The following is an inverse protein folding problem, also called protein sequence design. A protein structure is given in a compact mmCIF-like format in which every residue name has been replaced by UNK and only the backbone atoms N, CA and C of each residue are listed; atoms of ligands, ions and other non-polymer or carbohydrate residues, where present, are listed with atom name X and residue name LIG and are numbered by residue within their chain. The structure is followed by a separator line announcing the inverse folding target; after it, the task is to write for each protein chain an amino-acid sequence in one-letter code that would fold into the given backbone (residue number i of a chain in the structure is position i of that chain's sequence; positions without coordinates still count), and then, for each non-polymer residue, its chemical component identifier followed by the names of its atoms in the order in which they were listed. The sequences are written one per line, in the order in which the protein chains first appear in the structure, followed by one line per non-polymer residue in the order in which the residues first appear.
data_IF_100406775034
#
_entry.id   IF_100406775034
#
_cell.length_a   1.000
_cell.length_b   1.000
_cell.length_c   1.000
_cell.angle_alpha   90.00
_cell.angle_beta   90.00
_cell.angle_gamma   90.00
#
_symmetry.space_group_name_H-M   'P 1'
#
loop_
_entity.id
_entity.type
_entity.pdbx_description
1 polymer ?
#
# COMPACT_ATOMS: atom_id res chain seq x y z
N UNK A 1 -13.53 -1.57 -17.45
CA UNK A 1 -12.72 -0.96 -18.58
C UNK A 1 -11.41 -0.52 -18.25
N UNK A 2 -11.49 0.20 -16.95
CA UNK A 2 -10.31 0.72 -16.53
C UNK A 2 -9.05 -0.31 -16.05
N UNK A 3 -9.56 -1.43 -15.77
CA UNK A 3 -8.72 -2.57 -15.44
C UNK A 3 -8.17 -3.40 -16.27
N UNK A 4 -8.61 -3.62 -17.47
CA UNK A 4 -7.83 -3.77 -18.61
C UNK A 4 -6.89 -2.65 -19.62
N UNK A 5 -7.31 -2.01 -19.27
CA UNK A 5 -6.00 -0.60 -19.49
C UNK A 5 -4.96 -0.53 -18.71
N UNK A 6 -4.65 -0.81 -17.38
CA UNK A 6 -3.97 -1.18 -16.40
C UNK A 6 -3.13 -2.59 -17.01
N UNK A 7 -3.78 -3.39 -17.12
CA UNK A 7 -3.06 -4.97 -17.52
C UNK A 7 -2.64 -4.51 -18.67
N UNK A 8 -2.86 -3.47 -19.92
CA UNK A 8 -1.99 -3.46 -20.97
C UNK A 8 -0.65 -2.73 -20.86
N UNK A 9 -0.96 -1.52 -19.59
CA UNK A 9 0.20 -0.94 -19.64
C UNK A 9 0.99 -1.83 -18.77
N UNK A 10 0.69 -2.39 -18.08
CA UNK A 10 1.75 -3.68 -17.10
C UNK A 10 2.21 -4.46 -17.92
N UNK A 11 1.88 -5.08 -19.57
CA UNK A 11 2.47 -5.49 -20.46
C UNK A 11 3.38 -5.53 -21.05
N UNK A 12 3.59 -4.60 -21.16
CA UNK A 12 4.34 -3.40 -21.90
C UNK A 12 5.84 -3.38 -20.87
N UNK A 13 5.75 -3.52 -19.77
CA UNK A 13 7.08 -3.55 -18.68
C UNK A 13 7.88 -4.78 -18.75
N UNK A 14 6.98 -6.21 -19.41
CA UNK A 14 7.91 -7.57 -19.64
C UNK A 14 9.21 -7.36 -20.74
N UNK A 15 10.48 -7.46 -19.43
CA UNK A 15 12.23 -7.20 -20.31
C UNK A 15 12.23 -5.90 -20.66
N UNK A 16 11.51 -4.83 -19.75
CA UNK A 16 12.09 -3.25 -19.58
C UNK A 16 13.03 -3.00 -18.39
N UNK A 17 12.98 -3.79 -17.26
CA UNK A 17 13.49 -3.66 -16.19
C UNK A 17 15.13 -3.29 -15.84
N UNK A 18 15.66 -4.56 -17.09
CA UNK A 18 17.51 -4.46 -17.04
C UNK A 18 18.20 -3.85 -18.13
N UNK A 19 17.10 -3.36 -18.71
CA UNK A 19 17.50 -2.43 -19.99
C UNK A 19 17.24 -1.19 -19.75
N UNK A 20 16.90 -0.73 -18.36
CA UNK A 20 16.89 0.86 -17.90
C UNK A 20 17.87 1.31 -18.00
N UNK A 21 19.00 0.66 -16.91
CA UNK A 21 19.99 1.21 -16.69
C UNK A 21 21.03 1.47 -17.75
N UNK A 22 21.34 0.96 -18.94
CA UNK A 22 21.79 1.41 -20.53
C UNK A 22 20.85 2.35 -20.99
N UNK A 23 20.09 2.72 -20.61
CA UNK A 23 19.11 3.69 -21.19
C UNK A 23 18.64 3.25 -22.46
N UNK A 24 18.68 2.03 -22.90
CA UNK A 24 17.90 1.45 -24.04
C UNK A 24 16.68 2.21 -24.59
N UNK A 25 16.70 2.58 -25.74
CA UNK A 25 15.23 3.73 -26.07
C UNK A 25 14.05 2.75 -26.09
N UNK A 26 14.13 1.81 -26.65
CA UNK A 26 12.95 0.97 -26.74
C UNK A 26 12.02 0.63 -25.15
N UNK A 27 13.22 0.35 -24.38
CA UNK A 27 12.78 0.05 -22.87
C UNK A 27 12.68 1.37 -22.22
N UNK A 28 12.62 2.57 -22.40
CA UNK A 28 12.63 3.88 -21.67
C UNK A 28 11.07 3.99 -23.02
N UNK A 29 10.91 3.87 -23.95
CA UNK A 29 9.31 4.07 -24.74
C UNK A 29 8.15 3.34 -23.87
N UNK A 30 8.88 1.47 -23.95
CA UNK A 30 7.66 1.00 -23.20
C UNK A 30 7.26 1.60 -21.69
N UNK A 31 8.29 1.96 -20.71
CA UNK A 31 7.93 2.46 -19.69
C UNK A 31 6.76 3.73 -19.61
N UNK A 32 7.67 4.60 -20.65
CA UNK A 32 6.75 5.97 -20.85
C UNK A 32 5.59 5.80 -21.18
N UNK A 33 5.29 4.87 -22.13
CA UNK A 33 4.17 4.26 -22.70
C UNK A 33 3.58 3.55 -21.40
N UNK A 34 3.62 3.06 -20.67
CA UNK A 34 2.75 2.30 -19.61
C UNK A 34 2.45 3.19 -18.70
N UNK A 35 3.49 4.37 -18.07
CA UNK A 35 3.54 5.48 -17.48
C UNK A 35 1.69 6.70 -18.25
N UNK A 36 2.23 6.78 -19.21
CA UNK A 36 0.69 7.36 -20.18
C UNK A 36 -0.51 6.40 -20.02
N UNK A 37 -0.57 5.40 -20.07
CA UNK A 37 -1.40 4.20 -19.79
C UNK A 37 -2.17 4.76 -18.46
N UNK A 38 -1.30 4.81 -17.63
CA UNK A 38 -1.27 4.58 -16.34
C UNK A 38 -2.60 6.01 -15.81
N UNK A 39 -1.92 7.35 -16.22
CA UNK A 39 -2.39 8.85 -16.17
C UNK A 39 -3.73 8.94 -16.93
N UNK A 40 -3.90 7.58 -18.09
CA UNK A 40 -5.54 7.64 -18.78
C UNK A 40 -5.98 6.78 -17.66
N UNK A 41 -5.87 5.73 -17.52
CA UNK A 41 -6.28 4.66 -16.36
C UNK A 41 -7.42 6.19 -15.37
N UNK A 42 -6.22 6.97 -14.74
CA UNK A 42 -6.80 7.60 -13.60
C UNK A 42 -7.56 8.74 -14.38
N UNK A 43 -7.52 8.98 -15.39
CA UNK A 43 -8.83 10.33 -16.14
C UNK A 43 -9.94 9.75 -16.39
N UNK A 44 -10.30 7.91 -16.90
CA UNK A 44 -11.31 7.23 -16.99
C UNK A 44 -11.83 6.99 -15.99
N UNK A 45 -11.27 6.45 -14.82
CA UNK A 45 -12.07 6.54 -13.50
C UNK A 45 -12.58 7.35 -12.66
N UNK A 46 -11.78 8.62 -13.05
CA UNK A 46 -12.02 9.89 -12.58
C UNK A 46 -11.02 10.06 -11.12
N UNK A 47 -9.92 9.32 -10.88
CA UNK A 47 -9.39 8.88 -9.38
C UNK A 47 -8.36 8.17 -9.10
N UNK A 48 -7.24 8.93 -8.73
CA UNK A 48 -5.77 8.11 -8.84
C UNK A 48 -5.87 6.64 -8.54
N UNK A 49 -7.13 6.25 -8.15
CA UNK A 49 -7.35 4.77 -7.27
C UNK A 49 -6.77 3.34 -8.53
N UNK A 50 -6.77 3.35 -9.60
CA UNK A 50 -5.83 2.50 -10.67
C UNK A 50 -4.44 2.48 -10.19
N UNK A 51 -4.06 3.60 -10.12
CA UNK A 51 -2.76 3.69 -10.10
C UNK A 51 -2.35 3.69 -8.53
N UNK A 52 -2.96 4.37 -7.48
CA UNK A 52 -2.44 4.41 -6.26
C UNK A 52 -3.49 4.28 -5.28
N UNK A 53 -2.59 3.12 -4.72
CA UNK A 53 -3.22 2.07 -3.50
C UNK A 53 -2.34 2.37 -2.24
N UNK A 54 -2.24 1.16 -1.40
CA UNK A 54 -1.25 0.98 0.00
C UNK A 54 0.02 1.59 0.01
N UNK A 55 0.14 1.12 -1.15
CA UNK A 55 2.28 1.67 -2.10
C UNK A 55 2.00 3.27 -1.79
N UNK A 56 0.95 4.06 -2.42
CA UNK A 56 1.69 5.38 -2.77
C UNK A 56 0.79 6.21 -1.13
N UNK A 57 0.21 5.53 -0.52
CA UNK A 57 -0.19 6.49 1.22
C UNK A 57 1.34 6.14 1.85
N UNK A 58 2.03 4.56 1.74
CA UNK A 58 3.59 4.66 2.37
C UNK A 58 4.54 5.98 1.95
N UNK A 59 4.44 6.13 0.71
CA UNK A 59 5.36 7.37 -0.35
C UNK A 59 4.91 8.88 0.78
N UNK A 60 3.40 8.74 0.41
CA UNK A 60 2.72 10.28 1.06
C UNK A 60 2.86 10.29 2.33
N UNK A 61 2.95 9.36 3.26
CA UNK A 61 3.55 9.41 4.87
C UNK A 61 4.74 9.34 4.83
N UNK A 62 6.22 9.06 3.55
CA UNK A 62 7.06 9.87 4.21
C UNK A 62 7.57 11.47 3.38
N UNK A 63 6.31 11.88 2.77
CA UNK A 63 6.34 13.20 2.30
C UNK A 63 5.79 14.26 3.41
N UNK A 64 4.93 13.72 3.85
CA UNK A 64 4.35 14.29 4.86
C UNK A 64 4.64 14.79 5.96
N UNK A 65 5.74 13.57 6.66
CA UNK A 65 6.61 13.59 7.60
C UNK A 65 8.18 13.88 7.53
N UNK A 66 8.58 14.17 6.14
CA UNK A 66 9.62 15.25 6.17
C UNK A 66 9.45 16.55 5.93
N UNK A 67 7.85 16.76 5.30
CA UNK A 67 8.13 18.13 5.51
C UNK A 67 7.49 18.74 7.10
N UNK A 68 7.06 18.04 7.43
CA UNK A 68 6.07 18.92 8.77
C UNK A 68 7.18 18.29 9.89
N UNK A 69 8.09 17.38 9.90
CA UNK A 69 9.41 16.70 11.21
C UNK A 69 10.62 17.29 10.57
N UNK A 70 11.31 17.42 9.24
CA UNK A 70 13.04 17.31 8.47
C UNK A 70 13.33 16.21 8.20
N UNK A 71 12.30 14.58 8.58
CA UNK A 71 12.46 13.66 8.31
C UNK A 71 13.44 13.58 7.07
N UNK A 72 14.13 12.47 6.72
CA UNK A 72 14.36 12.09 5.44
C UNK A 72 13.69 11.92 4.44
N UNK A 73 14.26 12.46 2.76
CA UNK A 73 13.09 11.85 1.80
C UNK A 73 14.21 11.42 0.48
N UNK A 74 12.96 11.10 -0.36
CA UNK A 74 13.98 10.37 -1.77
C UNK A 74 13.14 11.17 -2.58
N UNK A 75 13.48 10.69 -4.21
CA UNK A 75 12.22 10.84 -5.56
C UNK A 75 10.68 9.76 -4.65
N UNK A 76 9.68 10.67 -5.63
CA UNK A 76 8.52 9.84 -5.51
C UNK A 76 8.98 8.45 -5.97
N UNK A 77 8.86 8.23 -7.01
CA UNK A 77 9.11 6.80 -7.80
C UNK A 77 9.65 6.29 -6.69
N UNK A 78 11.03 6.19 -6.20
CA UNK A 78 12.05 5.36 -5.93
C UNK A 78 11.02 5.30 -4.48
N UNK A 79 10.24 6.28 -3.30
CA UNK A 79 9.57 5.71 -2.34
C UNK A 79 8.71 4.00 -2.58
N UNK A 80 7.77 5.19 -3.89
CA UNK A 80 6.73 4.37 -4.17
C UNK A 80 7.34 2.72 -4.68
N UNK A 81 7.82 2.88 -4.93
CA UNK A 81 8.82 1.55 -5.63
C UNK A 81 9.09 1.05 -4.38
N UNK A 82 9.98 0.84 -3.31
CA UNK A 82 9.78 0.43 -2.15
C UNK A 82 8.77 0.05 -1.33
N UNK A 83 7.51 0.96 -1.55
CA UNK A 83 6.36 1.07 -0.86
C UNK A 83 5.43 -0.12 -1.92
N UNK A 84 5.91 -0.73 -2.52
CA UNK A 84 5.39 -1.77 -3.55
C UNK A 84 5.67 -2.78 -3.52
N UNK A 85 6.71 -3.25 -3.30
CA UNK A 85 7.39 -4.54 -2.83
C UNK A 85 7.47 -4.35 -0.94
N UNK A 86 7.19 -3.74 -0.58
CA UNK A 86 6.26 -4.26 0.65
C UNK A 86 4.49 -4.07 0.67
N UNK A 87 3.85 -3.77 -0.06
CA UNK A 87 2.43 -3.91 0.08
C UNK A 87 2.47 -5.17 -0.96
N UNK A 88 3.14 -5.82 -1.86
CA UNK A 88 3.36 -7.07 -2.35
C UNK A 88 3.57 -8.23 -0.94
N UNK A 89 4.51 -8.02 -0.26
CA UNK A 89 4.87 -8.88 0.77
C UNK A 89 3.51 -8.50 1.40
N UNK A 90 3.02 -7.70 1.96
CA UNK A 90 1.76 -7.87 2.70
C UNK A 90 0.28 -8.57 1.92
N UNK A 91 0.31 -8.60 0.34
CA UNK A 91 -0.66 -9.58 -0.41
C UNK A 91 0.02 -11.05 -0.02
N UNK A 92 1.15 -11.41 -0.49
CA UNK A 92 2.17 -12.73 -0.48
C UNK A 92 0.99 -12.89 0.82
N UNK A 93 1.68 -12.52 1.90
CA UNK A 93 1.10 -12.68 3.66
C UNK A 93 -0.35 -12.81 3.55
N UNK A 94 -1.16 -12.19 2.88
CA UNK A 94 -2.85 -12.50 2.59
C UNK A 94 -3.05 -13.82 1.73
N UNK A 95 -2.31 -13.79 0.69
CA UNK A 95 -2.79 -15.32 0.02
C UNK A 95 -2.01 -16.40 0.77
N UNK A 96 -1.79 -16.34 1.82
CA UNK A 96 -1.47 -17.28 2.95
C UNK A 96 -2.18 -17.43 3.79
N UNK A 97 -3.28 -16.23 4.15
CA UNK A 97 -3.95 -16.16 5.09
C UNK A 97 -5.45 -17.13 5.33
N UNK A 98 -5.41 -17.65 6.36
CA UNK A 98 -6.54 -18.55 6.81
C UNK A 98 -7.67 -18.06 7.10
N UNK A 99 -8.97 -17.22 6.17
CA UNK A 99 -10.21 -16.74 6.60
C UNK A 99 -10.77 -17.39 7.54
N UNK A 100 -10.52 -18.99 7.74
CA UNK A 100 -11.72 -19.19 8.73
C UNK A 100 -11.30 -19.45 10.21
N UNK A 101 -10.05 -19.10 10.34
CA UNK A 101 -9.84 -18.80 11.95
C UNK A 101 -9.69 -17.59 12.37
N UNK A 102 -10.41 -16.61 11.60
CA UNK A 102 -10.95 -15.01 11.83
C UNK A 102 -11.83 -15.12 12.77
N UNK A 103 -11.35 -14.87 14.34
CA UNK A 103 -13.02 -14.60 15.33
C UNK A 103 -12.98 -13.54 14.96
N UNK A 104 -14.44 -12.94 14.11
CA UNK A 104 -15.05 -11.72 13.92
C UNK A 104 -15.20 -10.89 15.56
N UNK A 105 -16.02 -11.60 16.14
CA UNK A 105 -16.68 -10.90 17.06
C UNK A 105 -15.36 -10.68 18.33
N UNK A 106 -14.21 -11.17 18.35
CA UNK A 106 -13.49 -11.21 19.34
C UNK A 106 -12.38 -9.73 18.50
N UNK A 107 -12.58 -9.89 17.00
CA UNK A 107 -12.39 -8.08 16.27
C UNK A 107 -13.09 -6.88 16.43
N UNK A 108 -13.80 -7.23 16.94
CA UNK A 108 -15.09 -6.61 17.19
C UNK A 108 -15.01 -5.84 18.44
N UNK A 109 -14.50 -6.79 19.22
CA UNK A 109 -14.35 -6.65 20.84
C UNK A 109 -13.02 -5.99 20.71
N UNK A 110 -11.75 -5.79 20.23
CA UNK A 110 -10.52 -5.20 20.45
C UNK A 110 -10.87 -3.78 19.37
N UNK A 111 -11.58 -3.31 18.90
CA UNK A 111 -11.77 -2.30 18.31
C UNK A 111 -12.00 -0.93 19.34
N UNK A 112 -10.84 -0.30 19.04
CA UNK A 112 -10.75 0.90 19.57
C UNK A 112 -11.82 1.86 19.85
N UNK A 113 -12.65 2.79 20.55
CA UNK A 113 -13.58 3.45 20.39
C UNK A 113 -13.25 4.81 19.54
N UNK A 114 -13.48 5.61 18.73
CA UNK A 114 -12.88 6.19 18.19
C UNK A 114 -12.48 7.19 19.19
N UNK A 115 -13.32 8.23 20.00
CA UNK A 115 -12.22 9.18 20.74
C UNK A 115 -11.23 8.35 21.48
N UNK A 116 -10.59 7.94 21.46
CA UNK A 116 -9.47 6.87 21.92
C UNK A 116 -8.67 7.27 21.03
N UNK A 117 -8.86 6.44 19.87
CA UNK A 117 -8.24 6.45 18.26
C UNK A 117 -8.04 7.87 17.68
N UNK A 118 -8.82 8.79 18.21
CA UNK A 118 -8.40 10.52 17.44
C UNK A 118 -7.19 10.49 18.69
N UNK A 119 -7.34 10.55 20.25
CA UNK A 119 -6.24 10.51 20.96
C UNK A 119 -5.19 10.09 20.24
N UNK A 120 -4.68 9.21 20.06
CA UNK A 120 -3.51 7.93 19.48
C UNK A 120 -3.18 8.95 17.88
N UNK A 121 -4.45 9.29 17.00
CA UNK A 121 -4.09 9.97 16.09
C UNK A 121 -3.26 11.12 16.44
N UNK A 122 -3.97 12.28 17.15
CA UNK A 122 -3.63 13.40 17.95
C UNK A 122 -1.75 13.21 18.15
N UNK A 123 -1.30 12.30 19.25
CA UNK A 123 -0.18 11.60 19.55
C UNK A 123 0.38 11.41 18.37
N UNK A 124 0.44 10.43 16.94
CA UNK A 124 1.22 9.90 16.58
C UNK A 124 1.50 11.08 15.28
N UNK A 125 0.56 11.93 14.76
CA UNK A 125 0.38 12.82 13.48
C UNK A 125 0.69 14.06 14.23
N UNK A 126 0.69 14.11 15.40
CA UNK A 126 1.40 15.96 16.22
C UNK A 126 0.70 17.02 15.69
N UNK A 127 1.44 17.65 14.84
CA UNK A 127 1.32 19.06 13.99
C UNK A 127 0.30 18.90 12.86
N UNK A 128 0.49 17.48 12.21
CA UNK A 128 -0.21 16.98 10.96
C UNK A 128 -2.05 16.23 11.65
N UNK A 129 -2.02 16.10 12.72
CA UNK A 129 -3.54 15.52 13.43
C UNK A 129 -4.36 16.09 12.61
N UNK A 130 -4.75 17.83 12.82
CA UNK A 130 -6.11 18.34 12.17
C UNK A 130 -6.15 18.24 10.74
N UNK A 131 -5.18 17.70 10.19
CA UNK A 131 -5.70 17.35 8.93
C UNK A 131 -5.93 15.60 8.46
N UNK A 132 -5.03 14.77 9.31
CA UNK A 132 -5.17 13.59 9.11
C UNK A 132 -6.59 12.60 9.71
N UNK A 133 -7.10 13.61 10.74
CA UNK A 133 -8.37 13.30 11.30
C UNK A 133 -9.59 13.03 10.68
N UNK A 134 -9.96 14.05 9.91
CA UNK A 134 -11.10 13.74 9.28
C UNK A 134 -10.40 12.88 8.31
N UNK A 135 -9.50 12.56 7.14
CA UNK A 135 -9.21 11.62 6.69
C UNK A 135 -9.57 10.24 6.97
N UNK A 136 -8.93 10.31 8.26
CA UNK A 136 -9.23 8.73 9.13
C UNK A 136 -10.16 8.30 9.66
N UNK A 137 -10.89 9.95 9.92
CA UNK A 137 -12.33 9.21 10.38
C UNK A 137 -13.70 8.81 9.12
N UNK A 138 -12.96 9.14 7.93
CA UNK A 138 -13.53 8.93 6.48
C UNK A 138 -13.87 7.01 6.36
N UNK A 139 -12.56 7.04 7.28
CA UNK A 139 -12.30 5.30 6.98
C UNK A 139 -12.67 4.53 8.03
N UNK A 140 -12.68 4.83 9.41
CA UNK A 140 -12.39 4.21 10.40
C UNK A 140 -13.86 3.68 10.46
N UNK A 141 -14.28 1.92 11.34
CA UNK A 141 -15.44 1.59 11.44
C UNK A 141 -16.40 1.87 12.41
N UNK A 142 -17.78 1.49 12.03
CA UNK A 142 -18.20 1.62 13.49
C UNK A 142 -18.08 -0.04 13.74
N UNK A 143 -18.62 -0.64 15.29
CA UNK A 143 -18.67 -1.91 15.37
C UNK A 143 -19.41 -2.77 14.86
N UNK A 144 -20.45 -2.19 13.97
CA UNK A 144 -21.69 -2.44 13.36
C UNK A 144 -20.89 -2.83 12.00
N UNK A 145 -20.34 -1.65 11.76
CA UNK A 145 -20.08 -1.42 10.23
C UNK A 145 -18.84 -2.55 9.85
N UNK A 146 -18.10 -2.56 10.77
CA UNK A 146 -16.90 -3.47 10.88
C UNK A 146 -17.26 -4.93 10.51
N UNK A 147 -18.33 -5.25 11.65
CA UNK A 147 -18.90 -6.76 12.01
C UNK A 147 -19.21 -7.35 10.12
N UNK A 148 -19.77 -6.18 9.54
CA UNK A 148 -20.68 -6.42 8.30
C UNK A 148 -19.71 -6.74 7.34
N UNK A 149 -18.74 -6.07 7.19
CA UNK A 149 -17.24 -6.34 6.10
C UNK A 149 -17.14 -7.50 6.29
N UNK A 150 -16.75 -7.90 8.13
CA UNK A 150 -15.57 -8.97 8.03
C UNK A 150 -16.43 -10.32 7.99
N UNK A 151 -17.96 -10.18 7.85
CA UNK A 151 -19.01 -11.50 8.03
C UNK A 151 -18.85 -11.79 6.18
N UNK A 152 -19.04 -10.13 5.46
CA UNK A 152 -19.34 -10.69 4.13
C UNK A 152 -18.01 -11.05 3.26
N UNK A 153 -17.05 -10.45 3.87
CA UNK A 153 -15.38 -11.00 4.04
C UNK A 153 -15.42 -12.32 3.58
N UNK A 154 -15.68 -12.97 4.91
CA UNK A 154 -15.81 -14.62 5.50
C UNK A 154 -16.42 -15.66 3.81
N UNK A 155 -17.82 -14.89 4.17
CA UNK A 155 -18.63 -15.79 2.90
C UNK A 155 -18.08 -15.19 1.36
N UNK A 156 -17.26 -14.09 0.68
CA UNK A 156 -16.87 -14.45 -0.49
C UNK A 156 -15.50 -14.44 -0.59
N UNK A 157 -15.03 -15.10 0.45
CA UNK A 157 -13.45 -15.32 0.70
C UNK A 157 -12.70 -15.87 -0.67
N UNK A 158 -13.56 -17.08 -1.03
CA UNK A 158 -12.55 -17.96 -2.22
C UNK A 158 -13.15 -17.00 -3.71
N UNK A 159 -14.20 -16.41 -3.64
CA UNK A 159 -14.11 -15.86 -4.91
C UNK A 159 -13.18 -14.58 -5.02
N UNK A 160 -13.55 -13.84 -3.53
CA UNK A 160 -11.93 -12.26 -3.91
C UNK A 160 -10.80 -13.14 -4.11
N UNK A 161 -9.98 -14.33 -3.81
CA UNK A 161 -8.82 -14.70 -3.54
C UNK A 161 -8.52 -15.16 -5.02
N UNK A 162 -9.98 -15.75 -5.70
CA UNK A 162 -9.84 -16.25 -7.26
C UNK A 162 -9.38 -14.95 -8.05
N UNK A 163 -10.11 -13.69 -7.75
CA UNK A 163 -10.63 -12.09 -8.63
C UNK A 163 -8.71 -11.98 -8.24
N UNK A 164 -7.96 -11.54 -7.02
CA UNK A 164 -6.86 -11.38 -6.79
C UNK A 164 -5.55 -11.67 -7.29
N UNK A 165 -5.88 -13.15 -7.21
CA UNK A 165 -4.64 -14.05 -7.22
C UNK A 165 -3.93 -13.78 -8.76
N UNK A 166 -4.75 -13.71 -9.89
CA UNK A 166 -4.26 -13.26 -11.42
C UNK A 166 -3.82 -11.74 -11.46
N UNK A 167 -3.84 -10.81 -10.39
CA UNK A 167 -3.57 -9.62 -10.73
C UNK A 167 -2.41 -8.87 -9.76
N UNK A 168 -1.88 -10.19 -8.88
CA UNK A 168 -0.84 -9.95 -7.85
C UNK A 168 0.49 -10.26 -8.62
N UNK A 169 1.89 -9.81 -8.26
CA UNK A 169 2.92 -10.05 -8.63
C UNK A 169 3.64 -10.08 -7.09
N UNK A 170 4.72 -11.54 -6.75
CA UNK A 170 5.15 -11.19 -5.85
C UNK A 170 5.71 -10.52 -5.29
N UNK A 171 6.44 -10.46 -3.91
CA UNK A 171 7.36 -9.63 -3.43
C UNK A 171 8.46 -9.37 -4.18
N UNK A 172 8.98 -10.77 -4.20
CA UNK A 172 10.73 -11.15 -4.82
C UNK A 172 10.41 -10.96 -6.03
N UNK A 173 9.64 -11.15 -6.64
CA UNK A 173 9.63 -10.61 -8.53
C UNK A 173 8.99 -8.99 -8.56
N UNK A 174 8.71 -8.17 -7.96
CA UNK A 174 8.90 -6.21 -7.85
C UNK A 174 10.34 -6.43 -7.36
N UNK A 175 10.61 -7.00 -6.47
CA UNK A 175 12.04 -6.77 -6.02
C UNK A 175 13.28 -6.89 -6.92
N UNK A 176 12.73 -7.78 -7.94
CA UNK A 176 14.00 -7.99 -8.75
C UNK A 176 13.91 -7.19 -9.95
N UNK A 177 12.67 -7.01 -9.54
CA UNK A 177 12.54 -5.53 -11.46
C UNK A 177 13.17 -4.35 -10.43
N UNK A 178 12.65 -4.20 -10.04
CA UNK A 178 13.53 -2.90 -9.03
C UNK A 178 14.79 -3.09 -9.13
N UNK A 179 15.34 -3.55 -8.58
CA UNK A 179 17.04 -3.90 -8.55
C UNK A 179 17.84 -4.27 -10.02
N UNK A 180 17.05 -4.84 -11.19
CA UNK A 180 17.11 -4.69 -12.07
C UNK A 180 16.95 -3.63 -12.81
N UNK A 181 16.32 -2.96 -12.63
CA UNK A 181 16.37 -1.80 -12.91
C UNK A 181 17.31 -0.32 -12.50
N UNK A 182 18.17 -0.88 -11.15
CA UNK A 182 18.50 0.14 -10.54
C UNK A 182 18.10 1.18 -9.80
N UNK A 183 17.02 0.73 -9.21
CA UNK A 183 15.94 1.32 -8.32
C UNK A 183 16.28 1.01 -7.13
N UNK A 184 16.01 2.07 -5.88
CA UNK A 184 15.81 1.50 -4.69
C UNK A 184 14.82 0.38 -4.42
N UNK A 185 15.23 -0.86 -3.71
CA UNK A 185 14.12 -1.71 -3.27
C UNK A 185 14.07 -1.90 -1.70
N UNK A 186 14.82 -1.23 -1.20
CA UNK A 186 14.60 -1.19 0.61
C UNK A 186 14.33 0.39 1.04
N UNK A 187 14.25 0.54 2.57
CA UNK A 187 13.94 1.48 2.68
C UNK A 187 15.08 2.20 3.43
N UNK A 188 16.28 2.13 3.64
CA UNK A 188 17.83 2.54 3.94
C UNK A 188 18.34 3.05 2.62
N UNK A 189 17.62 2.05 1.42
CA UNK A 189 18.43 2.65 -0.04
C UNK A 189 17.71 4.53 -0.26
N UNK A 190 16.12 4.52 0.34
CA UNK A 190 15.76 5.42 0.36
C UNK A 190 15.68 6.86 1.70
N UNK A 191 16.60 6.52 2.17
CA UNK A 191 17.05 7.24 3.49
C UNK A 191 16.23 7.18 4.41
N UNK A 192 15.39 6.01 4.88
CA UNK A 192 14.28 5.60 5.76
C UNK A 192 14.81 4.54 6.94
N UNK A 193 14.74 4.91 8.10
CA UNK A 193 15.27 4.29 9.04
C UNK A 193 14.08 3.17 9.08
N UNK A 194 14.48 2.24 10.19
CA UNK A 194 13.57 0.94 10.29
C UNK A 194 12.57 1.30 11.31
N UNK A 195 12.66 2.31 12.22
CA UNK A 195 11.43 2.52 13.08
C UNK A 195 10.69 3.30 12.25
N UNK A 196 11.07 4.19 11.31
CA UNK A 196 9.92 4.92 10.43
C UNK A 196 9.72 4.15 9.16
N UNK A 197 9.95 3.34 8.46
CA UNK A 197 9.68 2.41 7.80
C UNK A 197 8.80 1.90 7.99
N UNK A 198 8.75 1.25 9.59
CA UNK A 198 7.84 0.49 10.29
C UNK A 198 6.58 1.68 10.72
N UNK A 199 6.89 2.90 10.98
CA UNK A 199 5.63 3.74 11.21
C UNK A 199 4.56 3.80 9.41
N UNK A 200 5.74 4.08 8.58
CA UNK A 200 5.30 4.54 7.33
C UNK A 200 4.25 3.29 6.86
N UNK A 201 4.38 2.04 7.45
CA UNK A 201 3.51 0.80 6.68
C UNK A 201 2.29 1.10 7.70
N UNK A 202 2.28 1.21 8.60
CA UNK A 202 1.39 1.27 9.99
C UNK A 202 0.40 2.86 10.08
N UNK A 203 0.87 3.29 9.88
CA UNK A 203 0.02 5.26 9.66
C UNK A 203 -0.64 5.52 8.77
N UNK A 204 -0.01 4.82 7.65
CA UNK A 204 -0.26 5.43 6.20
C UNK A 204 -1.65 5.16 5.88
N UNK A 205 -2.56 4.25 6.76
CA UNK A 205 -3.41 3.97 6.21
C UNK A 205 -4.84 5.78 6.23
N UNK A 206 -4.26 5.99 7.74
CA UNK A 206 -5.11 7.39 7.90
C UNK A 206 -4.78 8.50 7.45
N UNK A 207 -3.72 8.41 5.97
CA UNK A 207 -3.64 10.00 6.37
C UNK A 207 -4.17 10.18 4.97
N UNK A 208 -5.34 9.25 3.79
CA UNK A 208 -6.42 9.53 3.25
C UNK A 208 -7.44 8.41 3.24
N UNK A 209 -8.39 9.10 2.91
CA UNK A 209 -10.33 8.59 3.17
C UNK A 209 -9.82 7.17 1.87
N UNK A 210 -9.16 6.53 1.99
CA UNK A 210 -8.89 5.57 0.78
C UNK A 210 -8.78 4.15 1.47
N UNK A 211 -9.84 3.08 1.19
CA UNK A 211 -9.48 2.17 1.61
C UNK A 211 -8.66 1.14 0.53
N UNK A 212 -7.44 0.75 1.33
CA UNK A 212 -6.51 -0.09 0.84
C UNK A 212 -6.20 -1.58 1.22
N UNK A 213 -5.30 -2.02 0.91
CA UNK A 213 -4.68 -3.32 2.12
C UNK A 213 -4.46 -3.14 3.26
N UNK A 214 -3.71 -1.90 3.20
CA UNK A 214 -3.47 -1.38 4.51
C UNK A 214 -4.72 -1.45 5.64
N UNK A 215 -5.56 -0.67 4.97
CA UNK A 215 -7.26 -0.81 5.90
C UNK A 215 -7.39 -2.03 6.29
N UNK A 216 -7.32 -2.66 5.19
CA UNK A 216 -7.88 -4.06 4.93
C UNK A 216 -6.99 -5.31 6.29
N UNK A 217 -5.87 -5.28 6.17
CA UNK A 217 -5.49 -5.66 7.70
C UNK A 217 -5.47 -5.33 9.09
N UNK A 218 -5.68 -3.83 9.10
CA UNK A 218 -6.30 -3.51 10.02
C UNK A 218 -7.93 -3.82 10.38
N UNK A 219 -8.68 -4.10 9.50
CA UNK A 219 -9.97 -4.04 9.75
C UNK A 219 -9.79 -6.07 10.10
N UNK A 220 -8.56 -6.73 9.69
CA UNK A 220 -8.72 -8.04 9.93
C UNK A 220 -7.68 -8.47 11.25
N UNK A 221 -6.93 -7.05 12.38
CA UNK A 221 -6.29 -6.69 12.83
C UNK A 221 -5.15 -7.63 12.78
N UNK A 222 -4.92 -7.60 11.70
CA UNK A 222 -3.01 -8.17 11.98
C UNK A 222 -1.91 -7.05 11.13
N UNK A 223 -2.73 -5.96 10.65
CA UNK A 223 -1.52 -5.15 10.03
C UNK A 223 -0.37 -4.70 10.73
N UNK A 224 -0.38 -4.53 11.98
CA UNK A 224 0.73 -4.28 13.01
C UNK A 224 1.59 -5.75 13.06
N UNK A 225 1.33 -6.85 13.24
CA UNK A 225 1.77 -7.84 13.02
C UNK A 225 2.36 -8.44 11.65
N UNK A 226 1.81 -8.27 10.74
CA UNK A 226 2.29 -7.92 9.41
C UNK A 226 3.55 -6.91 9.16
N UNK A 227 3.71 -5.74 9.35
CA UNK A 227 4.43 -4.71 9.05
C UNK A 227 5.59 -5.16 9.80
N UNK A 228 5.49 -5.80 10.99
CA UNK A 228 6.82 -6.15 12.00
C UNK A 228 7.37 -7.55 11.09
N UNK A 229 6.46 -8.14 10.20
CA UNK A 229 7.13 -9.73 9.39
C UNK A 229 7.50 -9.22 8.38
N UNK A 230 7.33 -8.15 7.54
CA UNK A 230 7.25 -7.55 5.99
C UNK A 230 8.36 -6.45 6.58
N UNK A 231 8.84 -5.85 7.12
CA UNK A 231 9.89 -4.76 7.59
C UNK A 231 11.34 -5.86 7.12
N UNK A 232 11.67 -6.88 7.62
CA UNK A 232 12.78 -7.41 7.41
C UNK A 232 13.35 -7.43 6.12
N UNK A 233 12.41 -7.84 5.34
CA UNK A 233 12.37 -7.96 3.51
C UNK A 233 12.97 -6.63 2.92
N UNK A 234 12.14 -5.46 3.71
CA UNK A 234 12.31 -4.18 2.85
C UNK A 234 13.38 -3.15 4.03
N UNK A 235 14.22 -4.13 4.77
CA UNK A 235 15.53 -2.85 5.35
C UNK A 235 16.91 -3.62 4.91
#
# INVERSE_FOLDING_TARGET
EVIKLVEQGYRLLAGVASKLPSRDPEAIGRLTASLLISGYGMAVAGTSAPASGGEHLVSHYLDMTHYAFGESNDLHGCQVGVGTHVAAAIYDRLMAFDMAKLDVDARIRRLVPWPQYEQDLRRRFRTLADSVIPEARDTYPTPERLRERLVGLKARWPELMGKLRPCLRSAASIRNDLKAAGCPATFPEVGVTPERARRAIVDAKDIRGRYTILHFCWDLGVLHEWADRVLPEAL
#
